data_IF_454150165971
#
_entry.id   IF_454150165971
#
_cell.length_a   1.000
_cell.length_b   1.000
_cell.length_c   1.000
_cell.angle_alpha   90.00
_cell.angle_beta   90.00
_cell.angle_gamma   90.00
#
_symmetry.space_group_name_H-M   'P 1'
#
loop_
_entity.id
_entity.type
_entity.pdbx_description
1 polymer ?
#
# COMPACT_ATOMS: atom_id res chain seq x y z
N UNK A 1 -12.89 -11.70 -6.42
CA UNK A 1 -12.38 -11.46 -4.93
C UNK A 1 -11.61 -10.00 -5.15
N UNK A 2 -11.25 -9.50 -4.05
CA UNK A 2 -10.30 -8.34 -3.81
C UNK A 2 -9.30 -8.87 -2.19
N UNK A 3 -8.01 -8.73 -2.63
CA UNK A 3 -7.36 -9.30 -1.41
C UNK A 3 -6.22 -7.66 -1.55
N UNK A 4 -6.74 -6.94 -0.43
CA UNK A 4 -6.45 -5.70 0.01
C UNK A 4 -4.95 -5.59 0.94
N UNK A 5 -4.29 -6.09 0.12
CA UNK A 5 -2.85 -6.36 1.04
C UNK A 5 -2.52 -7.13 2.64
N UNK A 6 -1.33 -7.02 2.99
CA UNK A 6 -0.99 -7.91 4.10
C UNK A 6 -1.16 -9.53 4.18
N UNK A 7 -1.61 -9.95 2.81
CA UNK A 7 -1.54 -11.25 2.81
C UNK A 7 -0.53 -12.12 3.64
N UNK A 8 0.45 -11.79 3.88
CA UNK A 8 1.56 -12.45 4.80
C UNK A 8 2.29 -11.48 5.11
N UNK A 9 3.07 -11.76 6.50
CA UNK A 9 4.36 -10.37 6.83
C UNK A 9 5.43 -11.51 7.36
N UNK A 10 6.82 -10.89 6.40
CA UNK A 10 8.20 -11.28 6.80
C UNK A 10 8.47 -11.17 8.02
N UNK A 11 8.06 -10.65 8.88
CA UNK A 11 9.15 -10.62 10.10
C UNK A 11 9.31 -12.14 10.87
N UNK A 12 10.13 -11.69 11.65
CA UNK A 12 10.75 -12.95 12.18
C UNK A 12 11.21 -13.94 11.32
N UNK A 13 11.85 -14.10 10.22
CA UNK A 13 12.24 -15.40 9.25
C UNK A 13 11.12 -16.25 8.32
N UNK A 14 9.87 -15.53 8.20
CA UNK A 14 8.98 -15.98 7.48
C UNK A 14 9.82 -16.32 6.08
N UNK A 15 9.59 -17.26 5.66
CA UNK A 15 9.95 -17.97 4.46
C UNK A 15 8.51 -17.25 3.11
N UNK A 16 7.57 -16.59 3.27
CA UNK A 16 6.65 -16.15 2.48
C UNK A 16 7.43 -15.85 1.30
N UNK A 17 8.23 -14.79 1.28
CA UNK A 17 8.68 -14.46 -0.02
C UNK A 17 8.87 -15.66 -0.79
N UNK A 18 9.82 -16.39 -0.23
CA UNK A 18 10.34 -17.93 -1.50
C UNK A 18 9.19 -18.77 -1.68
N UNK A 19 8.00 -18.49 -1.01
CA UNK A 19 6.56 -18.92 -1.78
C UNK A 19 5.64 -18.28 -2.22
N UNK A 20 6.29 -17.05 -3.07
CA UNK A 20 5.50 -15.95 -3.78
C UNK A 20 4.52 -15.46 -2.95
N UNK A 21 4.97 -14.98 -1.59
CA UNK A 21 3.98 -14.25 -0.50
C UNK A 21 2.87 -14.68 -0.31
N UNK A 22 2.41 -16.00 -0.67
CA UNK A 22 1.40 -16.78 -0.32
C UNK A 22 0.09 -16.67 -0.55
N UNK A 23 0.48 -15.77 -2.18
CA UNK A 23 -0.23 -15.93 -3.49
C UNK A 23 -1.11 -17.27 -4.41
N UNK A 24 -0.46 -18.46 -3.98
CA UNK A 24 -0.62 -19.45 -4.74
C UNK A 24 -1.75 -20.06 -4.27
N UNK A 25 -1.84 -19.73 -3.16
CA UNK A 25 -3.55 -20.62 -2.36
C UNK A 25 -4.28 -19.57 -2.94
N UNK A 26 -4.74 -18.64 -3.78
CA UNK A 26 -5.11 -18.06 -4.72
C UNK A 26 -5.58 -18.30 -5.77
N UNK A 27 -4.74 -19.03 -6.59
CA UNK A 27 -4.97 -19.66 -7.89
C UNK A 27 -5.76 -20.24 -8.14
N UNK A 28 -6.23 -20.13 -9.35
CA UNK A 28 -7.68 -21.03 -10.10
C UNK A 28 -8.57 -21.13 -9.16
N UNK A 29 -8.95 -19.77 -8.40
CA UNK A 29 -10.02 -19.42 -7.64
C UNK A 29 -10.78 -18.96 -8.45
N UNK A 30 -12.37 -19.20 -8.36
CA UNK A 30 -13.65 -19.87 -9.36
C UNK A 30 -14.15 -18.06 -9.93
N UNK A 31 -13.20 -17.02 -9.19
CA UNK A 31 -13.54 -15.88 -9.54
C UNK A 31 -12.00 -14.93 -9.69
N UNK A 32 -12.16 -14.14 -10.90
CA UNK A 32 -10.79 -12.81 -10.90
C UNK A 32 -10.43 -12.70 -9.44
N UNK A 33 -9.37 -12.60 -9.13
CA UNK A 33 -8.94 -12.02 -7.89
C UNK A 33 -7.94 -10.78 -8.01
N UNK A 34 -8.41 -9.59 -7.43
CA UNK A 34 -7.87 -8.48 -7.47
C UNK A 34 -6.85 -8.32 -6.64
N UNK A 35 -5.10 -7.96 -6.48
CA UNK A 35 -4.58 -7.91 -5.37
C UNK A 35 -3.62 -6.44 -5.41
N UNK A 36 -4.34 -6.20 -4.19
CA UNK A 36 -3.31 -4.45 -3.66
C UNK A 36 -2.40 -5.22 -2.79
N UNK A 37 -0.89 -4.37 -2.97
CA UNK A 37 0.01 -5.03 -1.77
C UNK A 37 -0.50 -4.07 -0.24
N UNK A 38 0.09 -4.79 0.78
CA UNK A 38 0.20 -3.82 1.73
C UNK A 38 1.25 -3.61 2.39
N UNK A 39 2.46 -2.92 3.14
CA UNK A 39 3.04 -2.64 3.94
C UNK A 39 4.17 -4.24 4.21
N UNK A 40 3.14 -5.24 4.92
CA UNK A 40 3.86 -5.95 5.13
C UNK A 40 4.82 -7.38 4.57
N UNK A 41 4.22 -7.00 3.19
CA UNK A 41 4.53 -7.88 1.96
C UNK A 41 6.13 -7.08 1.49
N UNK A 42 6.67 -5.95 1.67
CA UNK A 42 8.21 -5.48 1.75
C UNK A 42 9.03 -5.70 2.89
N UNK A 43 7.84 -5.87 4.01
CA UNK A 43 9.19 -6.17 5.32
C UNK A 43 10.42 -6.73 5.29
N UNK A 44 11.57 -6.71 5.69
CA UNK A 44 12.81 -6.85 5.60
C UNK A 44 13.40 -7.69 3.84
N UNK A 45 12.66 -6.65 2.59
CA UNK A 45 12.96 -6.93 1.60
C UNK A 45 13.59 -5.20 1.27
N UNK A 46 14.17 -5.50 0.31
CA UNK A 46 14.36 -4.28 -0.98
C UNK A 46 12.54 -3.35 -1.56
N UNK A 47 12.71 -3.02 -1.35
CA UNK A 47 11.41 -2.17 -1.51
C UNK A 47 11.14 -2.70 -3.45
N UNK A 48 12.13 -1.92 -4.14
CA UNK A 48 11.42 -1.92 -5.35
C UNK A 48 11.83 -3.70 -5.82
N UNK A 49 12.66 -4.43 -5.45
CA UNK A 49 13.05 -5.86 -5.89
C UNK A 49 11.54 -6.34 -5.18
N UNK A 50 11.15 -6.43 -3.84
CA UNK A 50 9.81 -6.98 -3.88
C UNK A 50 8.50 -6.51 -5.00
N UNK A 51 8.75 -5.05 -5.20
CA UNK A 51 7.61 -4.54 -5.99
C UNK A 51 7.37 -5.59 -7.19
N UNK A 52 8.68 -5.64 -7.75
CA UNK A 52 8.56 -6.26 -8.74
C UNK A 52 8.60 -8.02 -8.89
N UNK A 53 8.91 -8.46 -7.73
CA UNK A 53 8.40 -9.94 -7.43
C UNK A 53 6.88 -10.14 -7.18
N UNK A 54 6.55 -9.29 -6.47
CA UNK A 54 5.14 -9.49 -6.10
C UNK A 54 3.81 -9.63 -7.29
N UNK A 55 4.05 -8.52 -8.22
CA UNK A 55 3.63 -8.01 -9.49
C UNK A 55 4.07 -9.63 -10.77
N UNK A 56 5.37 -10.16 -10.30
CA UNK A 56 5.63 -11.19 -11.18
C UNK A 56 4.75 -12.76 -11.01
N UNK A 57 4.46 -12.46 -9.19
CA UNK A 57 3.93 -13.98 -8.52
C UNK A 57 2.30 -13.76 -8.90
N UNK A 58 1.89 -12.25 -9.01
CA UNK A 58 0.56 -12.56 -10.06
C UNK A 58 0.29 -12.81 -10.95
N UNK A 59 1.19 -12.41 -11.65
CA UNK A 59 1.48 -12.73 -13.12
C UNK A 59 1.68 -14.54 -13.14
N UNK A 60 2.40 -14.70 -12.82
CA UNK A 60 2.47 -16.58 -12.42
C UNK A 60 1.07 -17.39 -12.19
N UNK A 61 0.55 -17.10 -11.22
CA UNK A 61 -0.16 -17.34 -10.38
C UNK A 61 -2.26 -16.95 -10.60
N UNK A 62 -1.96 -15.76 -12.08
CA UNK A 62 -3.17 -15.42 -12.68
C UNK A 62 -4.18 -14.30 -11.89
N UNK A 63 -3.25 -13.60 -10.84
CA UNK A 63 -4.42 -12.80 -9.91
C UNK A 63 -3.85 -11.20 -10.69
N UNK A 64 -4.77 -10.43 -10.42
CA UNK A 64 -4.66 -8.97 -11.08
C UNK A 64 -4.11 -7.97 -10.39
N UNK A 65 -2.77 -7.93 -10.92
CA UNK A 65 -2.03 -7.05 -10.39
C UNK A 65 -3.00 -5.73 -10.42
N UNK A 66 -2.87 -4.90 -8.69
CA UNK A 66 -3.83 -3.95 -9.04
C UNK A 66 -3.01 -2.14 -8.37
N UNK A 67 -1.79 -2.77 -8.21
CA UNK A 67 -1.22 -1.44 -6.95
C UNK A 67 -1.04 -0.36 -8.71
N UNK A 68 -1.62 0.88 -7.99
CA UNK A 68 -1.42 2.25 -9.54
C UNK A 68 -2.04 1.48 -10.58
N UNK A 69 -2.67 0.33 -11.06
CA UNK A 69 -2.78 0.08 -12.26
C UNK A 69 -4.58 0.36 -11.88
N UNK A 70 -5.17 0.11 -13.18
CA UNK A 70 -6.82 0.07 -13.19
C UNK A 70 -7.41 -0.96 -14.12
N UNK A 71 -8.42 -1.74 -13.68
CA UNK A 71 -8.92 -3.02 -14.89
C UNK A 71 -10.52 -2.58 -14.39
N UNK A 72 -11.04 -2.85 -15.42
CA UNK A 72 -12.80 -3.19 -15.77
C UNK A 72 -12.80 -4.72 -16.30
N UNK A 73 -13.88 -5.18 -15.12
CA UNK A 73 -14.04 -6.01 -14.99
C UNK A 73 -16.02 -6.01 -14.61
N UNK A 74 -16.66 -6.93 -15.30
CA UNK A 74 -18.12 -6.71 -15.86
C UNK A 74 -18.66 -5.68 -16.00
N UNK A 75 -18.26 -4.24 -16.42
CA UNK A 75 -18.85 -2.78 -16.26
C UNK A 75 -18.08 -1.92 -15.11
N UNK A 76 -17.37 -3.11 -14.42
CA UNK A 76 -17.30 -2.21 -12.99
C UNK A 76 -15.77 -1.65 -13.10
N UNK A 77 -15.39 -0.33 -13.02
CA UNK A 77 -13.69 0.14 -12.62
C UNK A 77 -13.33 -0.41 -11.60
N UNK A 78 -12.05 -0.83 -11.30
CA UNK A 78 -11.33 -0.75 -10.18
C UNK A 78 -10.10 0.16 -10.32
N UNK A 79 -10.02 0.60 -9.40
CA UNK A 79 -8.54 1.35 -9.37
C UNK A 79 -7.85 1.29 -7.53
N UNK A 80 -6.71 0.92 -7.88
CA UNK A 80 -6.11 0.00 -6.69
C UNK A 80 -4.79 0.48 -6.48
N UNK A 81 -4.22 1.18 -4.96
CA UNK A 81 -3.08 1.62 -4.70
C UNK A 81 -2.93 0.74 -3.50
N UNK A 82 -1.71 0.60 -2.73
CA UNK A 82 -1.00 0.47 -1.29
C UNK A 82 -2.17 1.80 -0.55
N UNK A 83 -1.69 2.53 -0.87
CA UNK A 83 -2.02 4.26 -0.83
C UNK A 83 -0.92 4.42 0.35
N UNK A 84 -0.16 4.15 0.73
CA UNK A 84 0.90 4.57 2.15
C UNK A 84 0.21 5.61 3.13
N UNK A 85 1.48 5.59 4.15
CA UNK A 85 1.05 6.97 4.99
C UNK A 85 1.29 7.97 4.41
N UNK A 86 1.02 9.20 4.67
CA UNK A 86 1.84 10.95 4.18
C UNK A 86 2.27 10.57 5.46
N UNK A 87 1.23 11.03 6.78
CA UNK A 87 1.93 11.22 7.90
C UNK A 87 1.50 12.78 8.04
N UNK A 88 0.12 13.27 7.92
CA UNK A 88 -0.59 14.70 7.16
C UNK A 88 -1.53 14.59 8.17
N UNK A 89 -2.24 13.86 8.47
CA UNK A 89 -3.30 13.35 9.24
C UNK A 89 -3.73 14.21 10.42
N UNK A 90 -2.94 14.37 11.07
CA UNK A 90 -2.56 15.18 12.30
C UNK A 90 -1.67 16.74 12.03
N UNK A 91 -1.38 16.38 11.68
CA UNK A 91 -0.60 17.91 10.65
C UNK A 91 -1.50 18.94 10.09
N UNK A 92 -2.24 18.48 9.24
CA UNK A 92 -3.20 19.48 8.67
C UNK A 92 -3.80 20.57 9.10
N UNK A 93 -4.20 19.97 10.71
CA UNK A 93 -5.17 20.62 11.63
C UNK A 93 -4.31 21.41 12.26
N UNK A 94 -2.73 21.90 11.78
CA UNK A 94 -1.90 22.65 13.00
C UNK A 94 -2.31 23.79 12.15
N UNK A 95 -2.24 25.33 12.69
CA UNK A 95 -2.87 26.63 12.01
C UNK A 95 -1.50 26.88 11.63
N UNK A 96 -0.34 26.73 11.24
CA UNK A 96 0.81 27.32 10.77
C UNK A 96 1.84 26.25 10.46
N UNK A 97 2.53 26.36 8.98
CA UNK A 97 3.53 25.30 8.17
C UNK A 97 4.55 24.86 9.48
N UNK A 98 5.01 25.66 10.77
CA UNK A 98 6.19 25.49 11.20
C UNK A 98 5.37 24.35 12.43
N UNK A 99 4.20 24.42 12.66
CA UNK A 99 3.52 23.56 13.59
C UNK A 99 3.01 22.36 12.88
N UNK A 100 2.66 22.22 11.62
CA UNK A 100 2.54 21.41 10.85
C UNK A 100 3.53 20.55 10.40
N UNK A 101 4.78 21.01 10.08
CA UNK A 101 6.31 20.36 9.90
C UNK A 101 6.53 19.46 11.57
N UNK A 102 6.28 20.33 12.51
CA UNK A 102 6.62 19.90 13.82
C UNK A 102 6.24 18.66 14.16
N UNK A 103 4.23 18.38 13.71
CA UNK A 103 3.44 17.70 14.22
C UNK A 103 4.02 16.19 13.21
N UNK A 104 3.69 17.06 12.06
CA UNK A 104 4.79 15.77 11.33
C UNK A 104 5.84 14.92 11.41
N UNK A 105 6.72 15.89 11.99
CA UNK A 105 8.18 15.02 12.63
C UNK A 105 8.07 14.25 13.69
N UNK A 106 7.02 14.50 14.37
CA UNK A 106 6.42 13.33 15.93
C UNK A 106 6.08 12.41 14.91
N UNK A 107 5.42 12.33 13.84
CA UNK A 107 4.92 10.73 12.83
C UNK A 107 5.65 10.20 12.52
N UNK A 108 7.15 10.91 11.95
CA UNK A 108 8.15 10.42 11.53
C UNK A 108 9.03 9.13 12.48
N UNK A 109 9.06 9.88 13.61
CA UNK A 109 9.99 9.78 14.45
C UNK A 109 9.35 8.17 15.08
N UNK A 110 8.15 8.47 15.50
CA UNK A 110 6.93 7.47 15.85
C UNK A 110 7.21 6.17 14.78
N UNK A 111 7.02 6.11 13.41
CA UNK A 111 6.64 5.44 12.44
C UNK A 111 8.30 4.91 12.19
N UNK A 112 9.65 5.60 12.20
CA UNK A 112 10.54 5.05 11.93
C UNK A 112 11.42 4.23 13.39
N UNK A 113 10.64 4.64 14.42
CA UNK A 113 10.73 3.13 15.50
C UNK A 113 10.51 2.18 15.05
N UNK A 114 9.05 2.02 14.61
CA UNK A 114 8.47 0.80 13.86
C UNK A 114 9.33 0.21 12.81
N UNK A 115 9.42 1.04 11.69
CA UNK A 115 10.00 0.79 10.54
C UNK A 115 11.71 0.53 10.58
N UNK A 116 12.81 0.70 11.72
CA UNK A 116 13.51 0.13 11.51
C UNK A 116 13.71 -1.42 11.88
N UNK A 117 12.06 -1.46 12.30
CA UNK A 117 12.01 -3.01 12.91
C UNK A 117 11.84 -4.14 11.74
N UNK A 118 10.71 -3.50 11.04
CA UNK A 118 10.71 -3.87 9.90
C UNK A 118 11.62 -4.69 8.87
N UNK A 119 12.79 -3.70 8.75
CA UNK A 119 14.10 -3.86 8.21
C UNK A 119 13.62 -3.75 6.99
N UNK A 120 12.64 -3.22 6.31
CA UNK A 120 12.41 -3.00 4.92
C UNK A 120 14.09 -1.78 3.82
N UNK A 121 14.59 -1.81 3.01
CA UNK A 121 15.21 -1.23 2.34
C UNK A 121 14.92 -0.22 0.96
N UNK A 122 15.52 0.61 0.44
CA UNK A 122 15.41 1.05 -0.91
C UNK A 122 16.87 1.57 -1.23
N UNK A 123 17.12 1.00 -2.51
CA UNK A 123 18.37 1.60 -3.14
C UNK A 123 19.71 1.13 -2.19
N UNK A 124 19.77 0.26 -0.99
CA UNK A 124 20.50 -0.06 0.11
C UNK A 124 20.42 1.14 1.11
N UNK A 125 19.54 1.57 1.30
CA UNK A 125 19.12 2.50 2.38
C UNK A 125 17.69 1.75 3.32
N UNK A 126 17.63 2.24 4.66
CA UNK A 126 16.53 1.95 5.42
C UNK A 126 15.53 2.38 4.58
N UNK A 127 14.14 1.92 4.57
CA UNK A 127 12.75 2.30 4.27
C UNK A 127 11.96 2.90 5.16
N UNK A 128 12.54 4.40 5.48
CA UNK A 128 11.69 4.71 6.60
C UNK A 128 10.83 5.57 6.04
N UNK A 129 9.87 6.76 6.97
CA UNK A 129 9.24 7.73 7.12
C UNK A 129 8.95 8.45 5.95
N UNK A 130 10.01 9.14 5.84
CA UNK A 130 10.29 9.84 4.38
C UNK A 130 9.83 9.29 3.13
N UNK A 131 10.84 8.36 2.96
CA UNK A 131 10.52 7.56 1.78
C UNK A 131 9.12 6.49 1.48
N UNK A 132 8.35 5.98 3.11
CA UNK A 132 6.95 6.03 3.13
C UNK A 132 6.19 6.92 2.29
N UNK A 133 6.45 8.39 3.15
CA UNK A 133 5.70 9.44 2.71
C UNK A 133 5.98 9.68 1.30
N UNK A 134 7.15 9.35 0.75
CA UNK A 134 7.09 9.79 -0.80
C UNK A 134 6.02 8.63 -1.94
N UNK A 135 5.88 7.75 -1.65
CA UNK A 135 5.61 6.89 -2.13
C UNK A 135 3.68 7.00 -1.94
N UNK A 136 3.69 7.20 -0.68
CA UNK A 136 2.21 7.79 -0.32
C UNK A 136 1.29 8.86 -1.27
N UNK A 137 2.76 10.10 -1.40
CA UNK A 137 2.21 11.38 -2.25
C UNK A 137 2.13 10.87 -4.02
N UNK A 138 2.97 9.85 -4.07
CA UNK A 138 2.70 9.49 -5.31
C UNK A 138 1.79 8.48 -5.63
N UNK A 139 1.32 7.49 -4.80
CA UNK A 139 -0.11 6.95 -4.48
C UNK A 139 -1.36 7.92 -4.58
N UNK A 140 -0.98 8.99 -4.08
CA UNK A 140 -2.31 10.02 -4.05
C UNK A 140 -2.38 10.35 -5.31
N UNK A 141 -1.29 10.80 -5.80
CA UNK A 141 -1.15 11.38 -7.34
C UNK A 141 -1.92 11.21 -8.37
N UNK A 142 -1.23 9.62 -8.24
CA UNK A 142 -2.10 8.74 -9.25
C UNK A 142 -3.56 8.36 -9.08
N UNK A 143 -4.04 7.86 -7.98
CA UNK A 143 -5.35 7.84 -7.52
C UNK A 143 -6.28 9.07 -8.04
N UNK A 144 -5.83 10.30 -7.55
CA UNK A 144 -6.61 11.19 -7.88
C UNK A 144 -7.11 11.46 -9.45
N UNK A 145 -5.93 11.42 -10.34
CA UNK A 145 -5.97 10.81 -11.78
C UNK A 145 -6.56 9.94 -12.19
N UNK A 146 -6.32 9.03 -11.58
CA UNK A 146 -7.11 7.44 -11.65
C UNK A 146 -8.57 7.80 -11.90
N UNK A 147 -9.00 8.52 -10.87
CA UNK A 147 -10.89 8.68 -9.93
C UNK A 147 -10.83 9.77 -11.10
N UNK A 148 -10.38 11.04 -11.19
CA UNK A 148 -11.27 11.77 -12.46
C UNK A 148 -10.81 11.48 -14.12
N UNK A 149 -10.40 10.29 -14.63
CA UNK A 149 -10.82 10.10 -15.67
C UNK A 149 -12.45 9.57 -16.06
N UNK A 150 -12.62 9.77 -16.95
CA UNK A 150 -14.35 9.23 -17.93
C UNK A 150 -14.18 7.79 -17.67
N UNK A 151 -15.17 7.54 -16.78
CA UNK A 151 -15.81 6.13 -17.20
C UNK A 151 -17.57 6.17 -16.76
N UNK A 152 -17.88 5.36 -17.47
CA UNK A 152 -19.24 5.33 -17.91
C UNK A 152 -19.37 3.62 -17.39
N UNK A 153 -19.86 4.27 -15.91
CA UNK A 153 -20.13 2.95 -14.93
C UNK A 153 -19.59 3.23 -13.31
N UNK A 154 -20.00 2.26 -12.44
CA UNK A 154 -19.47 2.13 -11.27
C UNK A 154 -17.63 2.17 -11.06
N UNK A 155 -17.23 2.75 -10.07
CA UNK A 155 -15.45 2.68 -9.70
C UNK A 155 -15.56 2.50 -8.39
N UNK A 156 -14.87 1.79 -8.02
CA UNK A 156 -14.52 0.60 -6.61
C UNK A 156 -12.99 1.29 -5.96
N UNK A 157 -12.80 2.22 -5.39
CA UNK A 157 -11.36 2.45 -5.18
C UNK A 157 -11.11 1.44 -3.95
N UNK A 158 -9.60 0.88 -4.18
CA UNK A 158 -9.12 -0.39 -3.32
C UNK A 158 -7.90 0.16 -2.68
N UNK A 159 -8.06 0.01 -1.45
CA UNK A 159 -6.79 0.57 -0.74
C UNK A 159 -6.48 -0.44 0.16
N UNK A 160 -5.13 -0.43 0.64
CA UNK A 160 -4.80 -0.99 2.20
C UNK A 160 -4.81 -0.50 3.22
N UNK A 161 -3.94 1.01 3.11
CA UNK A 161 -4.24 2.26 3.88
C UNK A 161 -5.64 3.08 3.88
N UNK A 162 -5.89 3.23 5.07
CA UNK A 162 -7.65 4.02 5.22
C UNK A 162 -7.56 5.52 4.26
N UNK A 163 -8.25 5.75 3.57
CA UNK A 163 -7.95 7.27 3.02
C UNK A 163 -8.73 7.99 3.52
N UNK A 164 -8.75 7.58 4.71
CA UNK A 164 -9.48 9.03 5.33
C UNK A 164 -9.59 8.78 7.04
N UNK A 165 -9.41 9.76 8.31
CA UNK A 165 -9.62 9.40 9.60
C UNK A 165 -10.87 8.96 9.40
N UNK A 166 -12.27 9.37 9.02
CA UNK A 166 -13.14 8.49 9.09
C UNK A 166 -13.23 7.04 9.20
N UNK A 167 -12.02 6.34 8.46
CA UNK A 167 -12.26 4.74 8.64
C UNK A 167 -11.28 4.89 9.84
N UNK A 168 -10.83 5.56 10.65
CA UNK A 168 -10.31 5.00 12.07
C UNK A 168 -10.85 4.86 13.01
N UNK A 169 -10.48 3.43 13.47
CA UNK A 169 -11.16 2.43 14.84
C UNK A 169 -10.73 3.84 15.43
N UNK A 170 -11.79 4.30 16.48
CA UNK A 170 -12.52 5.11 17.89
C UNK A 170 -11.48 4.08 18.69
N UNK A 171 -10.82 3.28 19.13
CA UNK A 171 -10.38 2.32 20.03
C UNK A 171 -8.81 3.04 19.94
N UNK A 172 -7.93 3.86 18.39
CA UNK A 172 -6.67 4.05 18.25
C UNK A 172 -7.10 5.63 17.67
N UNK A 173 -7.70 6.34 18.06
CA UNK A 173 -7.94 7.77 17.63
C UNK A 173 -8.23 8.84 18.49
#
# INVERSE_FOLDING_TARGET
AVLAGDIGSYQNGSQLADEDFGLPRFANWPVPVLYVPGNHEYDAQDFDAAHARLRAACERWGLVWLERETVVLHGVRFVGTTLWADFDALATNEPTPARQEAQRGKAFRAANFYLNKTGGTRHGQPFLAEAVRAEALDSQAWLRAALQAPFDGPTVAVTHFAPSLLSADPRYG
#
